data_IF_526240047805
#
_entry.id   IF_526240047805
#
_cell.length_a   1.000
_cell.length_b   1.000
_cell.length_c   1.000
_cell.angle_alpha   90.00
_cell.angle_beta   90.00
_cell.angle_gamma   90.00
#
_symmetry.space_group_name_H-M   'P 1'
#
loop_
_entity.id
_entity.type
_entity.pdbx_description
1 polymer ?
#
# COMPACT_ATOMS: atom_id res chain seq x y z
N UNK A 1 6.49 18.37 1.16
CA UNK A 1 5.21 17.61 1.69
C UNK A 1 4.25 17.84 1.22
N UNK A 2 3.46 16.89 0.95
CA UNK A 2 2.17 16.47 0.78
C UNK A 2 0.96 17.22 0.79
N UNK A 3 0.53 17.83 0.62
CA UNK A 3 -0.82 18.67 0.77
C UNK A 3 -2.08 18.05 1.89
N UNK A 4 -1.92 16.69 1.82
CA UNK A 4 -2.38 15.78 2.63
C UNK A 4 -2.01 16.07 4.04
N UNK A 5 -1.02 15.71 4.52
CA UNK A 5 -0.26 15.88 5.65
C UNK A 5 -0.29 16.92 6.21
N UNK A 6 0.01 17.99 5.06
CA UNK A 6 -0.02 19.52 5.86
C UNK A 6 -1.38 19.85 6.21
N UNK A 7 -2.42 19.26 5.19
CA UNK A 7 -3.73 19.50 5.80
C UNK A 7 -4.53 18.66 7.49
N UNK A 8 -3.35 17.55 7.96
CA UNK A 8 -3.52 17.01 8.61
C UNK A 8 -3.02 17.50 9.87
N UNK A 9 -1.81 17.60 9.77
CA UNK A 9 -0.75 18.35 10.75
C UNK A 9 -1.38 20.02 11.25
N UNK A 10 -1.72 20.97 10.20
CA UNK A 10 -2.30 21.95 10.28
C UNK A 10 -2.89 22.73 11.61
N UNK A 11 -4.00 21.63 11.61
CA UNK A 11 -5.32 22.13 12.39
C UNK A 11 -4.73 21.69 14.33
N UNK A 12 -3.60 20.80 14.32
CA UNK A 12 -3.68 20.07 15.43
C UNK A 12 -1.55 20.34 15.98
N UNK A 13 -1.32 21.58 15.01
CA UNK A 13 0.32 21.32 15.32
C UNK A 13 0.86 22.21 16.63
N UNK A 14 -0.07 22.40 17.02
CA UNK A 14 0.61 22.38 18.58
C UNK A 14 0.17 21.39 19.58
N UNK A 15 -0.86 20.39 19.67
CA UNK A 15 -0.93 19.43 20.34
C UNK A 15 -0.12 18.46 20.05
N UNK A 16 0.48 17.73 20.81
CA UNK A 16 1.50 16.63 21.63
C UNK A 16 1.36 15.53 20.13
N UNK A 17 0.45 15.53 19.63
CA UNK A 17 0.17 14.35 18.41
C UNK A 17 0.67 15.34 17.03
N UNK A 18 0.55 16.85 16.89
CA UNK A 18 1.28 17.26 15.20
C UNK A 18 2.33 17.31 15.49
N UNK A 19 2.99 17.77 16.91
CA UNK A 19 4.42 17.67 17.06
C UNK A 19 5.06 16.53 17.05
N UNK A 20 4.08 15.20 17.17
CA UNK A 20 4.57 13.66 16.61
C UNK A 20 4.86 13.46 15.40
N UNK A 21 3.59 13.94 14.32
CA UNK A 21 3.94 13.88 12.84
C UNK A 21 4.38 14.76 12.55
N UNK A 22 5.10 16.25 12.87
CA UNK A 22 6.15 17.12 12.23
C UNK A 22 7.40 16.15 12.70
N UNK A 23 7.52 15.59 13.86
CA UNK A 23 8.90 14.79 13.91
C UNK A 23 9.02 13.65 13.02
N UNK A 24 8.27 12.99 13.04
CA UNK A 24 8.07 11.66 12.08
C UNK A 24 8.70 12.24 10.31
N UNK A 25 8.06 13.20 10.50
CA UNK A 25 8.05 13.55 9.09
C UNK A 25 9.17 14.13 8.19
N UNK A 26 9.77 14.73 9.35
CA UNK A 26 11.40 15.27 9.57
C UNK A 26 12.38 13.77 9.82
N UNK A 27 11.92 13.13 10.33
CA UNK A 27 12.91 11.70 10.70
C UNK A 27 12.65 10.59 9.23
N UNK A 28 11.60 10.45 8.69
CA UNK A 28 10.86 10.28 7.37
C UNK A 28 12.04 10.68 6.00
N UNK A 29 11.97 11.96 6.12
CA UNK A 29 12.92 12.78 4.89
C UNK A 29 14.73 12.76 5.21
N UNK A 30 14.76 12.37 6.60
CA UNK A 30 16.41 12.78 6.98
C UNK A 30 16.51 11.32 7.01
N UNK A 31 15.87 10.03 7.14
CA UNK A 31 16.68 8.43 7.06
C UNK A 31 15.93 7.36 6.43
N UNK A 32 14.76 7.98 5.55
CA UNK A 32 14.00 6.98 4.24
C UNK A 32 14.96 6.68 3.49
N UNK A 33 15.39 5.24 2.62
CA UNK A 33 16.37 5.00 2.05
C UNK A 33 15.55 5.60 0.75
N UNK A 34 17.02 5.86 -0.09
CA UNK A 34 16.71 6.18 -1.45
C UNK A 34 15.88 5.41 -2.64
N UNK A 35 15.13 6.10 -3.66
CA UNK A 35 14.40 5.23 -3.92
C UNK A 35 15.16 4.56 -5.07
N UNK A 36 14.91 2.82 -5.18
CA UNK A 36 15.42 1.77 -6.10
C UNK A 36 15.95 2.49 -7.50
N UNK A 37 16.60 1.72 -7.87
CA UNK A 37 16.99 2.46 -9.37
C UNK A 37 17.28 1.22 -10.08
N UNK A 38 17.32 1.21 -11.75
CA UNK A 38 17.88 -0.23 -12.48
C UNK A 38 17.50 -1.32 -11.89
N UNK A 39 18.00 -2.46 -11.62
CA UNK A 39 17.61 -3.58 -11.27
C UNK A 39 17.14 -3.87 -10.00
N UNK A 40 17.58 -3.04 -9.13
CA UNK A 40 17.11 -2.85 -7.81
C UNK A 40 15.52 -2.74 -7.81
N UNK A 41 15.18 -1.19 -8.83
CA UNK A 41 14.11 -0.95 -9.03
C UNK A 41 13.15 -1.83 -9.57
N UNK A 42 13.48 -2.96 -10.53
CA UNK A 42 12.72 -3.75 -10.60
C UNK A 42 12.71 -5.36 -10.18
N UNK A 43 13.11 -5.28 -9.30
CA UNK A 43 13.55 -6.54 -8.34
C UNK A 43 12.28 -5.90 -7.08
N UNK A 44 12.79 -4.89 -7.12
CA UNK A 44 11.34 -3.82 -5.47
C UNK A 44 9.87 -3.80 -6.15
N UNK A 45 9.57 -3.61 -7.86
CA UNK A 45 8.14 -4.18 -8.09
C UNK A 45 7.79 -5.20 -8.68
N UNK A 46 8.44 -6.82 -8.71
CA UNK A 46 8.78 -7.90 -9.06
C UNK A 46 7.03 -8.27 -8.94
N UNK A 47 6.83 -8.44 -7.68
CA UNK A 47 5.62 -8.89 -7.32
C UNK A 47 4.19 -8.23 -8.25
N UNK A 48 4.28 -7.11 -8.60
CA UNK A 48 3.65 -6.91 -9.66
C UNK A 48 3.54 -6.98 -10.87
N UNK A 49 4.50 -6.76 -11.17
CA UNK A 49 5.27 -7.28 -12.86
C UNK A 49 4.67 -8.96 -13.13
N UNK A 50 4.84 -9.56 -12.21
CA UNK A 50 4.25 -10.93 -12.16
C UNK A 50 3.27 -11.25 -11.95
N UNK A 51 2.68 -10.41 -11.42
CA UNK A 51 0.75 -10.52 -11.38
C UNK A 51 0.25 -9.81 -12.86
N UNK A 52 0.79 -8.85 -13.11
CA UNK A 52 0.55 -8.19 -14.53
C UNK A 52 1.11 -8.89 -15.80
N UNK A 53 2.27 -9.44 -16.20
CA UNK A 53 2.53 -10.96 -16.68
C UNK A 53 1.52 -11.88 -16.62
N UNK A 54 1.31 -12.54 -15.90
CA UNK A 54 0.24 -13.52 -15.90
C UNK A 54 -1.10 -13.15 -15.84
N UNK A 55 -1.72 -12.14 -15.85
CA UNK A 55 -3.05 -11.36 -16.52
C UNK A 55 -2.69 -11.52 -18.13
N UNK A 56 -1.85 -10.89 -18.84
CA UNK A 56 -1.49 -10.80 -19.98
C UNK A 56 -2.37 -9.71 -21.22
N UNK A 57 -2.43 -10.11 -21.92
CA UNK A 57 -3.29 -8.89 -23.00
C UNK A 57 -4.77 -9.52 -23.22
N UNK A 58 -4.12 -10.87 -23.33
CA UNK A 58 -6.04 -11.94 -22.93
C UNK A 58 -6.68 -11.65 -21.99
N UNK A 59 -6.00 -11.16 -20.77
CA UNK A 59 -6.80 -11.22 -19.70
C UNK A 59 -6.79 -12.62 -18.81
N UNK A 60 -7.04 -12.47 -17.66
CA UNK A 60 -7.46 -13.54 -16.47
C UNK A 60 -8.39 -13.56 -16.33
N UNK A 61 -9.36 -15.41 -16.78
CA UNK A 61 -10.30 -15.57 -16.49
C UNK A 61 -10.94 -15.77 -15.05
N UNK A 62 -11.81 -15.39 -14.62
CA UNK A 62 -12.46 -15.38 -13.16
C UNK A 62 -13.40 -16.67 -13.01
N UNK A 63 -13.80 -16.80 -11.35
CA UNK A 63 -14.91 -17.90 -11.00
C UNK A 63 -16.47 -16.78 -11.42
N UNK A 64 -17.36 -17.78 -11.49
CA UNK A 64 -18.67 -17.03 -11.24
C UNK A 64 -18.80 -15.88 -10.06
N UNK A 65 -18.27 -16.32 -9.52
CA UNK A 65 -17.79 -15.29 -7.68
C UNK A 65 -16.88 -14.07 -7.92
N UNK A 66 -16.46 -13.62 -9.21
CA UNK A 66 -15.51 -13.07 -9.29
C UNK A 66 -14.17 -13.19 -8.63
N UNK A 67 -13.49 -14.49 -7.97
CA UNK A 67 -12.30 -14.76 -7.91
C UNK A 67 -11.70 -15.39 -8.81
N UNK A 68 -10.12 -15.84 -8.74
CA UNK A 68 -9.04 -16.09 -9.60
C UNK A 68 -9.33 -17.75 -9.26
N UNK A 69 -9.40 -18.65 -10.12
CA UNK A 69 -9.16 -19.62 -10.02
C UNK A 69 -8.00 -20.20 -9.41
N UNK A 70 -8.25 -21.77 -8.83
CA UNK A 70 -7.17 -22.35 -7.99
C UNK A 70 -5.98 -22.18 -8.94
N UNK A 71 -5.76 -22.43 -10.11
CA UNK A 71 -4.84 -22.66 -10.62
C UNK A 71 -3.63 -20.87 -11.06
N UNK A 72 -4.49 -20.23 -10.77
CA UNK A 72 -3.95 -18.74 -10.97
C UNK A 72 -3.92 -18.12 -9.85
N UNK A 73 -4.34 -18.57 -8.46
CA UNK A 73 -3.85 -18.18 -7.00
C UNK A 73 -2.77 -19.08 -6.81
N UNK A 74 -2.37 -20.04 -7.51
CA UNK A 74 -1.09 -20.48 -7.35
C UNK A 74 0.26 -19.83 -7.89
N UNK A 75 0.01 -19.48 -9.58
CA UNK A 75 0.67 -18.45 -10.07
C UNK A 75 1.13 -17.22 -9.55
N UNK A 76 0.31 -16.62 -8.98
CA UNK A 76 0.28 -15.14 -7.94
C UNK A 76 1.21 -15.42 -7.26
N UNK A 77 0.73 -16.37 -6.05
CA UNK A 77 1.22 -16.47 -4.92
C UNK A 77 2.49 -16.80 -5.36
N UNK A 78 3.03 -17.71 -5.82
CA UNK A 78 4.82 -17.75 -6.20
C UNK A 78 5.10 -16.29 -6.03
N UNK A 79 4.78 -15.53 -7.12
CA UNK A 79 5.39 -14.19 -7.23
C UNK A 79 5.49 -13.19 -5.71
N UNK A 80 4.84 -13.75 -4.70
CA UNK A 80 4.44 -12.60 -3.74
C UNK A 80 5.40 -12.84 -2.69
N UNK A 81 6.32 -11.85 -1.89
CA UNK A 81 7.42 -11.76 -1.06
C UNK A 81 6.46 -12.17 0.57
N UNK A 82 5.07 -11.72 0.48
CA UNK A 82 4.41 -12.40 1.85
C UNK A 82 4.19 -13.61 1.69
N UNK A 83 4.14 -14.52 1.01
CA UNK A 83 3.69 -15.81 0.61
C UNK A 83 4.93 -16.62 1.30
N UNK A 84 6.15 -16.03 1.72
CA UNK A 84 6.99 -16.86 2.05
C UNK A 84 7.18 -17.91 3.72
N UNK A 85 6.00 -17.45 3.86
CA UNK A 85 5.34 -17.90 5.63
C UNK A 85 4.03 -18.74 5.46
N UNK A 86 3.72 -19.04 4.48
CA UNK A 86 2.46 -19.50 4.33
C UNK A 86 2.18 -20.63 4.47
N UNK A 87 1.67 -21.43 5.06
CA UNK A 87 1.44 -22.58 5.58
C UNK A 87 0.20 -23.65 4.93
N UNK A 88 -0.58 -22.66 4.92
CA UNK A 88 -1.69 -22.75 4.26
C UNK A 88 -2.23 -23.46 3.02
N UNK A 89 -3.11 -24.74 2.78
CA UNK A 89 -3.10 -25.07 1.33
C UNK A 89 -3.70 -24.15 0.34
N UNK A 90 -3.21 -23.72 -0.66
CA UNK A 90 -3.17 -23.22 -1.43
C UNK A 90 -4.64 -23.07 -2.64
N UNK A 91 -5.91 -23.33 -2.39
CA UNK A 91 -7.07 -23.54 -2.72
C UNK A 91 -7.73 -22.65 -3.09
N UNK A 92 -8.82 -21.92 -2.57
CA UNK A 92 -9.59 -20.61 -3.24
C UNK A 92 -9.14 -19.16 -2.80
N UNK A 93 -9.15 -18.17 -3.96
CA UNK A 93 -8.67 -16.81 -3.47
C UNK A 93 -8.78 -15.97 -1.78
N UNK A 94 -10.39 -16.79 -1.79
CA UNK A 94 -10.72 -15.99 -0.25
C UNK A 94 -10.26 -16.80 0.65
N UNK A 95 -10.04 -17.55 0.74
CA UNK A 95 -9.05 -18.48 2.12
C UNK A 95 -7.27 -18.30 1.64
N UNK A 96 -6.66 -17.68 0.92
CA UNK A 96 -5.38 -17.15 0.56
C UNK A 96 -5.07 -15.85 0.44
N UNK A 97 -5.50 -14.94 1.80
CA UNK A 97 -5.65 -13.72 2.25
C UNK A 97 -4.63 -12.60 1.53
N UNK A 98 -3.10 -12.94 1.69
CA UNK A 98 -2.45 -12.41 0.89
C UNK A 98 -2.75 -12.16 -0.84
N UNK A 99 -2.56 -13.30 -1.29
CA UNK A 99 -3.17 -13.58 -2.42
C UNK A 99 -4.32 -12.58 -2.94
N UNK A 100 -5.25 -12.40 -1.94
CA UNK A 100 -7.11 -11.68 -2.41
C UNK A 100 -6.95 -10.30 -1.69
N UNK A 101 -5.80 -9.93 -1.42
CA UNK A 101 -5.42 -8.29 -0.73
C UNK A 101 -4.84 -7.86 -2.07
N UNK A 102 -3.78 -8.48 -2.00
CA UNK A 102 -2.69 -7.97 -3.50
C UNK A 102 -3.34 -7.76 -5.26
N UNK A 103 -4.34 -8.89 -5.11
CA UNK A 103 -4.93 -8.82 -6.29
C UNK A 103 -6.13 -7.43 -6.15
N UNK A 104 -6.43 -7.42 -4.96
CA UNK A 104 -7.80 -6.46 -4.89
C UNK A 104 -6.98 -4.95 -4.69
N UNK A 105 -5.46 -5.07 -4.17
CA UNK A 105 -5.07 -3.90 -4.27
C UNK A 105 -4.37 -3.31 -5.56
N UNK A 106 -4.08 -4.48 -6.79
CA UNK A 106 -4.24 -3.97 -8.05
C UNK A 106 -4.68 -3.46 -9.20
N UNK A 107 -6.07 -3.79 -8.04
CA UNK A 107 -7.53 -2.65 -9.03
C UNK A 107 -7.57 -1.87 -8.82
N UNK A 108 -7.21 -1.36 -7.16
CA UNK A 108 -7.58 -0.58 -6.05
C UNK A 108 -6.33 0.70 -7.04
N UNK A 109 -4.95 0.23 -7.32
CA UNK A 109 -4.29 0.85 -7.54
C UNK A 109 -4.34 1.34 -9.61
N UNK A 110 -5.67 0.83 -9.70
CA UNK A 110 -5.78 0.57 -11.26
C UNK A 110 -5.22 0.24 -12.46
N UNK A 111 -4.29 -0.87 -11.96
CA UNK A 111 -3.66 -1.29 -12.68
C UNK A 111 -4.22 -2.95 -13.70
N UNK A 112 -5.13 -3.21 -12.73
CA UNK A 112 -6.34 -4.24 -13.35
C UNK A 112 -7.48 -3.50 -13.37
N UNK A 113 -8.40 -4.02 -14.15
CA UNK A 113 -9.57 -4.52 -13.82
C UNK A 113 -10.34 -5.61 -14.25
N UNK A 114 -11.72 -5.25 -13.29
CA UNK A 114 -12.48 -6.68 -13.90
C UNK A 114 -12.96 -6.25 -15.29
N UNK A 115 -13.55 -7.10 -15.77
CA UNK A 115 -14.84 -7.00 -17.64
C UNK A 115 -15.21 -7.94 -18.03
N UNK A 116 -16.09 -8.32 -18.09
CA UNK A 116 -16.63 -9.78 -18.45
C UNK A 116 -16.09 -11.12 -17.91
N UNK A 117 -16.58 -11.04 -16.64
CA UNK A 117 -15.99 -12.17 -15.69
C UNK A 117 -14.67 -12.33 -15.46
N UNK A 118 -13.87 -11.77 -16.33
CA UNK A 118 -12.36 -11.27 -16.56
C UNK A 118 -11.44 -9.81 -16.04
N UNK A 119 -10.05 -10.61 -15.33
CA UNK A 119 -9.38 -9.55 -15.18
C UNK A 119 -8.69 -9.24 -16.39
N UNK A 120 -8.24 -7.84 -16.47
CA UNK A 120 -7.73 -7.45 -18.05
C UNK A 120 -6.81 -6.37 -17.28
N UNK A 121 -5.56 -5.66 -18.04
CA UNK A 121 -4.85 -4.94 -17.84
C UNK A 121 -5.48 -3.45 -18.26
N UNK A 122 -5.23 -2.58 -17.62
CA UNK A 122 -5.94 -1.37 -17.43
C UNK A 122 -4.70 -0.56 -18.71
N UNK A 123 -4.33 0.39 -18.88
CA UNK A 123 -3.84 1.65 -19.39
C UNK A 123 -2.07 1.25 -19.21
N UNK A 124 -2.91 1.76 -17.56
CA UNK A 124 -1.26 2.03 -16.58
C UNK A 124 -0.95 0.72 -16.26
N UNK A 125 -1.14 -0.36 -15.85
CA UNK A 125 -1.13 -2.06 -16.52
C UNK A 125 -0.37 -2.55 -17.29
N UNK A 126 -0.36 -1.93 -18.60
CA UNK A 126 0.29 -2.49 -20.04
C UNK A 126 1.29 -1.57 -19.58
N UNK A 127 1.61 0.03 -19.55
CA UNK A 127 2.79 0.42 -19.22
C UNK A 127 4.00 -0.20 -18.55
N UNK A 128 3.14 -0.16 -16.76
CA UNK A 128 4.23 -1.10 -15.66
C UNK A 128 4.17 -2.56 -16.07
N UNK A 129 3.81 -3.02 -16.67
CA UNK A 129 4.71 -4.53 -17.00
C UNK A 129 5.42 -3.94 -17.68
N UNK A 130 5.62 -3.52 -19.00
CA UNK A 130 6.85 -3.11 -19.96
C UNK A 130 8.13 -2.26 -19.15
N UNK A 131 7.88 -1.30 -17.70
CA UNK A 131 8.84 -0.61 -17.32
C UNK A 131 8.49 -0.16 -15.84
N UNK A 132 9.67 -0.93 -15.31
CA UNK A 132 9.49 -0.92 -13.90
C UNK A 132 9.14 0.86 -13.18
N UNK A 133 9.81 1.74 -14.03
CA UNK A 133 9.99 2.65 -13.39
C UNK A 133 8.51 3.49 -13.62
N UNK A 134 7.73 3.40 -14.47
CA UNK A 134 6.51 3.32 -15.18
C UNK A 134 5.11 2.86 -13.75
N UNK A 135 6.06 1.73 -13.22
CA UNK A 135 5.12 1.52 -12.33
C UNK A 135 5.22 1.64 -10.99
N UNK A 136 6.61 2.41 -10.58
CA UNK A 136 6.50 2.75 -9.15
C UNK A 136 5.81 3.96 -9.31
N UNK A 137 6.12 4.86 -10.52
CA UNK A 137 5.27 6.35 -10.59
C UNK A 137 4.11 6.15 -10.04
N UNK A 138 3.55 5.20 -10.62
CA UNK A 138 2.46 4.89 -10.73
C UNK A 138 1.72 4.50 -9.55
N UNK A 139 2.41 3.72 -8.54
CA UNK A 139 2.62 3.17 -7.42
C UNK A 139 2.60 4.70 -6.61
N UNK A 140 3.47 4.74 -6.59
CA UNK A 140 3.55 6.55 -5.76
C UNK A 140 2.63 7.40 -5.72
N UNK A 141 1.89 7.97 -7.64
CA UNK A 141 1.15 8.46 -7.60
C UNK A 141 -0.23 7.94 -7.15
N UNK A 142 -0.74 7.04 -6.65
CA UNK A 142 -2.10 6.35 -6.80
C UNK A 142 -1.85 5.27 -4.91
N UNK A 143 -0.57 5.40 -4.45
CA UNK A 143 -0.77 4.57 -3.18
C UNK A 143 -1.50 4.98 -1.81
N UNK A 144 -1.49 6.84 -1.66
CA UNK A 144 -2.47 7.29 -1.02
C UNK A 144 -3.35 8.37 -1.73
N UNK A 145 -4.67 8.10 -1.33
CA UNK A 145 -5.51 8.94 -2.20
C UNK A 145 -5.77 10.07 -1.79
N UNK A 146 -5.85 11.12 -3.08
CA UNK A 146 -5.66 12.72 -3.05
C UNK A 146 -6.91 13.53 -2.76
N UNK A 147 -7.82 12.64 -2.60
CA UNK A 147 -9.22 13.56 -2.13
C UNK A 147 -8.90 13.63 -0.51
N UNK A 148 -9.71 14.35 0.13
CA UNK A 148 -9.68 14.37 1.44
C UNK A 148 -11.21 13.80 2.50
N UNK A 149 -10.29 12.14 2.80
CA UNK A 149 -11.56 11.59 3.48
C UNK A 149 -10.90 11.22 4.64
N UNK A 150 -11.97 10.36 5.22
CA UNK A 150 -11.03 9.39 6.62
C UNK A 150 -10.39 8.59 5.80
N UNK A 151 -10.51 7.94 4.75
CA UNK A 151 -9.73 6.77 4.08
C UNK A 151 -7.87 7.38 4.18
N UNK A 152 -7.95 8.72 3.05
CA UNK A 152 -7.04 9.38 2.59
C UNK A 152 -6.08 10.10 4.07
N UNK A 153 -6.88 10.68 4.94
CA UNK A 153 -6.21 11.24 6.14
C UNK A 153 -5.38 10.28 6.82
N UNK A 154 -6.49 9.15 7.86
CA UNK A 154 -5.94 8.09 8.45
C UNK A 154 -4.95 6.70 7.30
N UNK A 155 -4.81 6.86 5.96
CA UNK A 155 -4.21 6.61 5.15
C UNK A 155 -2.61 6.97 5.41
N UNK A 156 -2.78 8.35 5.29
CA UNK A 156 -1.30 9.15 5.01
C UNK A 156 -0.53 9.25 6.54
N UNK A 157 -1.50 9.06 7.30
CA UNK A 157 -1.18 9.19 9.18
C UNK A 157 -0.27 7.32 9.30
N UNK A 158 -0.87 6.85 9.03
CA UNK A 158 -0.86 4.94 9.08
C UNK A 158 0.75 4.81 8.24
N UNK A 159 1.04 5.39 7.16
CA UNK A 159 1.65 5.30 6.14
C UNK A 159 3.21 6.10 7.29
N UNK A 160 3.01 7.09 7.66
CA UNK A 160 4.02 7.84 8.05
C UNK A 160 4.69 7.35 9.17
N UNK A 161 3.85 6.67 10.07
CA UNK A 161 4.07 6.15 11.12
C UNK A 161 4.74 4.75 11.07
N UNK A 162 4.23 3.69 9.95
CA UNK A 162 4.77 2.23 9.50
C UNK A 162 6.23 2.94 9.24
N UNK A 163 6.87 3.86 8.20
CA UNK A 163 8.03 4.31 7.41
C UNK A 163 8.69 4.28 8.52
N UNK A 164 7.95 4.94 9.41
CA UNK A 164 9.29 5.68 10.83
C UNK A 164 9.18 5.36 12.15
N UNK A 165 8.96 3.99 11.75
CA UNK A 165 9.18 2.79 13.07
C UNK A 165 9.21 1.39 12.68
N UNK A 166 9.96 1.53 11.64
CA UNK A 166 10.15 -0.21 10.73
C UNK A 166 10.60 -1.14 11.45
N UNK A 167 9.92 -2.11 11.76
CA UNK A 167 10.26 -3.14 12.80
C UNK A 167 9.25 -2.61 14.23
N UNK A 168 8.82 -1.93 14.60
CA UNK A 168 7.91 -1.63 15.66
C UNK A 168 6.45 -2.10 15.35
N UNK A 169 5.78 -2.64 16.51
CA UNK A 169 4.07 -2.52 16.49
C UNK A 169 3.77 -1.30 16.52
N UNK A 170 2.93 -1.12 15.52
CA UNK A 170 1.70 0.36 15.15
C UNK A 170 1.29 0.29 16.57
N UNK A 171 1.14 1.40 17.27
CA UNK A 171 0.41 1.82 18.39
C UNK A 171 -1.05 2.52 17.46
N UNK A 172 -2.31 1.52 17.01
CA UNK A 172 -3.13 2.18 16.61
C UNK A 172 -4.01 2.27 17.12
N UNK A 173 -3.96 2.43 18.73
CA UNK A 173 -5.15 3.42 19.12
C UNK A 173 -4.45 4.93 19.51
N UNK A 174 -3.21 5.11 19.33
CA UNK A 174 -2.50 6.75 19.50
C UNK A 174 -3.26 7.39 18.25
N UNK A 175 -3.09 6.28 17.18
CA UNK A 175 -3.31 6.39 16.16
C UNK A 175 -4.82 7.19 15.50
N UNK A 176 -5.26 6.40 16.10
CA UNK A 176 -7.38 6.64 16.73
C UNK A 176 -7.42 8.27 17.65
N UNK A 177 -6.73 8.42 18.27
CA UNK A 177 -7.04 9.55 19.17
C UNK A 177 -6.40 10.86 18.25
N UNK A 178 -5.43 10.56 17.41
CA UNK A 178 -4.61 11.70 16.93
C UNK A 178 -5.86 11.78 15.52
N UNK A 179 -6.68 10.67 15.11
CA UNK A 179 -7.65 11.55 13.81
C UNK A 179 -8.61 11.72 14.80
N UNK A 180 -9.28 11.02 15.53
CA UNK A 180 -10.05 12.22 16.81
C UNK A 180 -9.91 13.28 16.78
N UNK A 181 -8.79 13.88 17.22
CA UNK A 181 -8.32 15.31 17.69
C UNK A 181 -8.42 16.32 16.47
N UNK A 182 -8.10 15.26 15.42
CA UNK A 182 -8.70 16.07 13.78
C UNK A 182 -9.76 16.32 13.65
N UNK A 183 -11.21 15.93 14.49
CA UNK A 183 -12.01 16.18 14.03
C UNK A 183 -13.18 14.43 13.51
N UNK A 184 -12.03 13.53 13.07
CA UNK A 184 -12.54 12.85 12.38
C UNK A 184 -13.69 11.99 13.74
N UNK A 185 -14.88 11.35 13.51
CA UNK A 185 -15.87 10.81 14.08
C UNK A 185 -16.73 9.81 13.64
N UNK A 186 -17.62 8.98 13.88
CA UNK A 186 -18.59 8.05 13.09
C UNK A 186 -19.94 8.81 13.77
N UNK A 187 -20.51 8.34 13.01
CA UNK A 187 -22.09 9.08 13.35
C UNK A 187 -22.33 9.24 14.82
N UNK A 188 -22.85 10.43 15.45
CA UNK A 188 -23.30 10.37 16.70
C UNK A 188 -22.14 10.88 17.50
N UNK A 189 -21.27 11.28 17.01
CA UNK A 189 -19.90 11.98 17.49
C UNK A 189 -18.63 10.85 18.37
N UNK A 190 -19.35 9.58 18.03
CA UNK A 190 -18.54 8.53 18.62
C UNK A 190 -16.88 9.09 18.33
N UNK A 191 -16.07 8.66 18.90
CA UNK A 191 -14.24 8.83 18.64
C UNK A 191 -14.14 7.55 17.83
N UNK A 192 -12.96 8.12 16.85
CA UNK A 192 -12.32 6.57 16.28
C UNK A 192 -12.14 5.91 17.03
N UNK A 193 -11.89 4.59 16.52
CA UNK A 193 -11.61 3.72 17.15
C UNK A 193 -10.27 2.81 16.23
N UNK A 194 -9.61 2.16 17.48
CA UNK A 194 -8.10 1.57 16.64
C UNK A 194 -8.45 0.24 15.74
N UNK A 195 -9.60 0.16 15.42
CA UNK A 195 -10.15 -1.46 14.53
C UNK A 195 -10.07 -0.27 12.94
N UNK A 196 -10.80 0.65 13.56
CA UNK A 196 -10.65 1.75 12.18
C UNK A 196 -9.34 1.71 11.65
N UNK A 197 -8.13 2.52 12.56
CA UNK A 197 -6.59 1.97 11.58
C UNK A 197 -6.63 0.77 11.12
N UNK A 198 -6.82 -0.38 11.91
CA UNK A 198 -6.64 -1.46 11.57
C UNK A 198 -6.83 -1.66 9.66
N UNK A 199 -8.50 -1.20 9.73
CA UNK A 199 -8.87 -1.87 8.37
C UNK A 199 -7.91 -0.97 7.82
N UNK A 200 -7.87 0.66 7.43
CA UNK A 200 -6.94 0.94 6.88
C UNK A 200 -5.12 0.26 6.50
N UNK A 201 -5.07 0.56 7.78
CA UNK A 201 -3.29 -0.29 7.78
C UNK A 201 -3.66 -1.93 7.22
N UNK A 202 -4.31 -2.68 6.60
CA UNK A 202 -4.61 -3.78 6.40
C UNK A 202 -4.37 -3.22 4.48
N UNK A 203 -5.65 -2.66 4.37
CA UNK A 203 -5.44 -1.86 3.11
C UNK A 203 -4.07 -1.23 2.42
N UNK A 204 -3.71 -0.90 3.12
CA UNK A 204 -2.61 -0.09 3.03
C UNK A 204 -1.41 -1.09 2.71
N UNK A 205 -1.28 -2.24 3.71
CA UNK A 205 -0.50 -3.14 3.41
C UNK A 205 -0.57 -3.97 2.22
N UNK A 206 -1.83 -4.29 1.96
CA UNK A 206 -2.08 -4.66 0.84
C UNK A 206 -1.43 -4.20 -0.69
N UNK A 207 -1.35 -3.25 -0.53
CA UNK A 207 -0.53 -2.44 -1.67
C UNK A 207 0.74 -2.44 -1.84
N UNK A 208 1.53 -2.69 -0.31
CA UNK A 208 2.59 -2.14 -0.21
C UNK A 208 3.73 -3.45 0.41
N UNK A 209 3.24 -4.35 0.71
CA UNK A 209 3.41 -5.74 1.27
C UNK A 209 4.13 -6.63 0.43
N UNK A 210 4.22 -6.21 -0.50
CA UNK A 210 5.07 -6.87 -1.39
C UNK A 210 5.87 -6.28 -2.29
N UNK A 211 6.46 -5.18 -1.94
CA UNK A 211 7.33 -4.48 -2.34
C UNK A 211 8.52 -4.57 -1.65
N UNK A 212 9.48 -4.63 -2.40
CA UNK A 212 11.45 -5.16 -2.06
C UNK A 212 11.02 -6.26 -1.51
N UNK A 213 11.83 -7.13 -1.14
CA UNK A 213 12.50 -8.00 0.00
C UNK A 213 11.45 -8.18 0.87
N UNK A 214 11.15 -9.81 1.20
CA UNK A 214 10.27 -9.76 2.37
C UNK A 214 11.12 -9.72 3.89
N UNK A 215 10.47 -8.37 4.98
CA UNK A 215 10.80 -8.09 5.84
C UNK A 215 10.38 -8.68 7.07
N UNK A 216 9.41 -9.10 7.13
CA UNK A 216 9.32 -9.87 8.62
C UNK A 216 8.12 -10.77 8.38
N UNK A 217 7.02 -10.97 9.85
CA UNK A 217 6.10 -11.85 9.53
C UNK A 217 4.49 -10.80 8.55
N UNK A 218 3.93 -11.69 8.08
CA UNK A 218 2.41 -10.94 7.88
C UNK A 218 1.72 -10.66 8.92
N UNK A 219 1.58 -11.16 10.25
CA UNK A 219 1.54 -10.00 11.06
C UNK A 219 2.25 -9.00 11.66
N UNK A 220 3.67 -9.02 11.39
CA UNK A 220 3.95 -7.44 11.89
C UNK A 220 3.78 -6.67 10.27
N UNK A 221 3.81 -6.41 9.88
CA UNK A 221 3.26 -6.26 8.62
C UNK A 221 4.67 -4.96 8.26
N UNK A 222 6.06 -5.68 8.77
CA UNK A 222 6.99 -5.10 7.97
C UNK A 222 7.27 -4.70 7.55
N UNK A 223 7.53 -3.08 6.67
CA UNK A 223 8.15 -2.76 5.77
C UNK A 223 9.35 -3.09 5.22
N UNK A 224 9.54 -3.60 4.02
CA UNK A 224 10.79 -3.45 3.48
C UNK A 224 11.69 -1.90 3.34
N UNK A 225 12.90 -1.66 2.61
CA UNK A 225 13.47 -0.49 2.97
C UNK A 225 12.49 -0.47 1.36
N UNK A 226 12.22 -0.74 0.23
CA UNK A 226 11.63 -0.14 -0.79
C UNK A 226 10.47 0.22 -0.35
N UNK A 227 9.21 -0.50 0.25
CA UNK A 227 7.80 0.28 0.85
C UNK A 227 8.46 1.43 1.34
N UNK A 228 9.13 1.37 2.43
CA UNK A 228 9.66 3.20 3.34
C UNK A 228 10.05 3.87 1.94
N UNK A 229 11.00 3.70 0.97
CA UNK A 229 11.35 4.70 0.38
C UNK A 229 9.75 4.98 -1.27
N UNK A 230 8.93 3.92 -1.15
CA UNK A 230 7.56 4.09 -2.05
C UNK A 230 6.83 5.55 -0.65
N UNK A 231 6.74 5.43 0.83
CA UNK A 231 5.92 5.97 1.24
C UNK A 231 6.34 6.91 1.35
N UNK A 232 7.89 7.53 1.55
CA UNK A 232 8.67 8.83 1.49
C UNK A 232 8.17 9.58 0.00
N UNK A 233 8.09 8.73 -1.43
CA UNK A 233 8.21 9.35 -2.80
C UNK A 233 6.81 9.75 -2.83
N UNK A 234 5.83 9.19 -2.19
CA UNK A 234 4.31 9.39 -1.61
C UNK A 234 3.97 10.42 -1.13
N UNK A 235 4.80 11.11 0.06
CA UNK A 235 4.39 11.84 0.54
C UNK A 235 5.24 13.18 1.08
N UNK A 236 6.50 13.13 0.24
CA UNK A 236 7.67 14.08 0.49
C UNK A 236 7.77 14.58 -1.29
N UNK A 237 8.46 13.52 -1.86
CA UNK A 237 8.36 13.97 -3.37
C UNK A 237 7.56 14.02 -4.76
N UNK A 238 7.31 15.27 -4.56
CA UNK A 238 6.17 15.66 -5.87
C UNK A 238 6.69 16.29 -7.16
N UNK A 239 8.26 16.23 -7.02
CA UNK A 239 8.82 15.95 -8.34
C UNK A 239 9.03 14.68 -9.14
N UNK A 240 8.53 14.85 -10.30
CA UNK A 240 8.90 13.51 -11.03
C UNK A 240 10.91 13.34 -11.31
N UNK A 241 10.77 11.74 -11.22
CA UNK A 241 12.13 11.71 -10.51
C UNK A 241 12.70 11.90 -12.21
N UNK A 242 13.43 13.00 -12.49
CA UNK A 242 14.00 12.91 -13.46
C UNK A 242 15.03 12.38 -14.34
N UNK A 243 14.41 12.89 -15.38
CA UNK A 243 16.36 12.14 -16.20
C UNK A 243 16.68 10.39 -16.50
#
# INVERSE_FOLDING_TARGET
MDPRLAGAIGPIAAEPAGQDLMERLRSLVETAPASPTGEHLAEAVAAYRHLLDHVGDQGLPLTSANYLKPADVRVVAEGLPSMTEWIFPITREVNVHPVHGFRVSAERLGLIRRRQGSLTLTRAGRSARSDPRALWEHLRQRLLPSTPTFDATAGTIVALHQATAPGSTLDTQDIAHTLTSLGWSHAGGHPVLKDDVIAVRNVLWDCIGNIGAWAGTTWDQRLSREAVALIRDALVTQVPLEG
#
